data_IF_374744613329
#
_entry.id   IF_374744613329
#
_cell.length_a   1.000
_cell.length_b   1.000
_cell.length_c   1.000
_cell.angle_alpha   90.00
_cell.angle_beta   90.00
_cell.angle_gamma   90.00
#
_symmetry.space_group_name_H-M   'P 1'
#
loop_
_entity.id
_entity.type
_entity.pdbx_description
1 polymer ?
#
# COMPACT_ATOMS: atom_id res chain seq x y z
N UNK A 1 -18.01 2.40 -8.01
CA UNK A 1 -16.57 2.98 -7.12
C UNK A 1 -15.50 2.84 -7.75
N UNK A 2 -14.74 3.64 -7.58
CA UNK A 2 -13.56 4.44 -8.68
C UNK A 2 -12.39 3.77 -7.98
N UNK A 3 -11.39 3.12 -8.35
CA UNK A 3 -9.93 3.24 -7.26
C UNK A 3 -8.92 3.96 -8.04
N UNK A 4 -8.23 4.51 -7.73
CA UNK A 4 -6.83 5.45 -8.09
C UNK A 4 -5.40 4.57 -6.91
N UNK A 5 -4.29 4.85 -7.73
CA UNK A 5 -2.89 4.49 -6.60
C UNK A 5 -2.70 6.19 -5.54
N UNK A 6 -2.71 5.85 -4.71
CA UNK A 6 -1.63 6.66 -4.10
C UNK A 6 -0.61 6.82 -3.67
N UNK A 7 -0.09 8.01 -3.97
CA UNK A 7 1.45 7.79 -3.55
C UNK A 7 2.02 8.27 -1.97
N UNK A 8 2.31 7.53 -1.01
CA UNK A 8 2.92 7.87 0.37
C UNK A 8 4.07 8.88 0.35
N UNK A 9 4.03 9.91 1.01
CA UNK A 9 5.22 10.61 0.93
C UNK A 9 5.32 10.84 2.56
N UNK A 10 6.48 11.66 2.78
CA UNK A 10 6.72 12.09 3.86
C UNK A 10 6.68 10.82 5.40
N UNK A 11 6.88 9.74 4.79
CA UNK A 11 7.14 8.76 5.66
C UNK A 11 8.08 8.56 7.15
N UNK A 12 7.59 7.52 7.76
CA UNK A 12 8.05 7.85 9.35
C UNK A 12 8.94 6.53 9.12
N UNK A 13 9.68 6.43 8.62
CA UNK A 13 10.64 4.96 8.26
C UNK A 13 11.01 4.47 9.78
N UNK A 14 11.30 4.83 10.41
CA UNK A 14 11.30 4.07 11.86
C UNK A 14 9.88 3.48 12.06
N UNK A 15 9.01 3.90 12.00
CA UNK A 15 7.23 3.40 12.26
C UNK A 15 7.79 2.33 11.19
N UNK A 16 7.40 2.26 9.67
CA UNK A 16 7.80 1.25 9.01
C UNK A 16 8.55 -0.10 9.23
N UNK A 17 9.95 0.29 9.55
CA UNK A 17 10.58 -0.62 9.64
C UNK A 17 10.51 -1.40 10.84
N UNK A 18 9.60 -1.05 11.84
CA UNK A 18 9.22 -1.76 13.41
C UNK A 18 8.26 -2.32 12.69
N UNK A 19 7.33 -1.96 11.79
CA UNK A 19 5.98 -2.84 11.65
C UNK A 19 6.33 -4.13 10.37
N UNK A 20 7.57 -3.79 9.47
CA UNK A 20 7.79 -5.12 8.72
C UNK A 20 8.74 -5.75 10.11
N UNK A 21 9.22 -5.19 11.40
CA UNK A 21 9.96 -5.76 12.55
C UNK A 21 8.46 -7.22 13.24
N UNK A 22 7.32 -6.45 13.12
CA UNK A 22 6.73 -7.12 13.88
C UNK A 22 5.38 -7.95 12.92
N UNK A 23 5.67 -7.93 11.52
CA UNK A 23 5.01 -9.20 10.59
C UNK A 23 6.13 -10.01 10.50
N UNK A 24 7.41 -9.94 10.29
CA UNK A 24 8.37 -10.80 10.43
C UNK A 24 8.35 -11.88 11.70
N UNK A 25 8.05 -11.26 13.24
CA UNK A 25 8.21 -12.36 14.36
C UNK A 25 6.54 -12.55 14.48
N UNK A 26 6.03 -12.12 13.98
CA UNK A 26 4.35 -13.06 14.03
C UNK A 26 4.23 -13.99 12.36
N UNK A 27 5.57 -13.92 11.84
CA UNK A 27 5.26 -14.96 10.71
C UNK A 27 4.08 -14.87 9.39
N UNK A 28 3.67 -13.26 9.74
CA UNK A 28 2.74 -12.38 8.42
C UNK A 28 3.67 -12.05 7.61
N UNK A 29 5.27 -12.02 6.94
CA UNK A 29 5.83 -12.08 5.94
C UNK A 29 6.84 -13.41 6.08
N UNK A 30 7.05 -13.36 4.75
CA UNK A 30 8.24 -14.26 4.50
C UNK A 30 8.69 -13.78 3.30
N UNK A 31 10.40 -13.99 3.49
CA UNK A 31 11.40 -13.41 3.02
C UNK A 31 12.25 -14.20 2.38
N UNK A 32 11.35 -14.83 1.37
CA UNK A 32 12.06 -16.48 0.63
C UNK A 32 11.65 -16.33 -0.80
N UNK A 33 11.49 -15.09 -0.91
CA UNK A 33 11.81 -14.84 -2.76
C UNK A 33 10.74 -15.66 -3.45
N UNK A 34 9.47 -15.36 -2.91
CA UNK A 34 7.98 -16.52 -3.03
C UNK A 34 8.56 -17.96 -3.24
N UNK A 35 9.22 -18.18 -2.97
CA UNK A 35 9.46 -19.97 -2.95
C UNK A 35 10.53 -20.45 -3.98
N UNK A 36 11.15 -19.34 -4.55
CA UNK A 36 11.66 -19.41 -5.87
C UNK A 36 13.19 -20.24 -5.63
N UNK A 37 13.44 -21.16 -6.44
CA UNK A 37 15.22 -21.64 -6.11
C UNK A 37 15.93 -20.72 -7.38
N UNK A 38 17.12 -21.04 -6.71
CA UNK A 38 18.34 -20.07 -7.22
C UNK A 38 18.16 -20.06 -8.72
N UNK A 39 17.38 -21.14 -9.34
CA UNK A 39 17.50 -21.55 -10.95
C UNK A 39 16.28 -20.86 -11.24
N UNK A 40 15.36 -21.13 -10.39
CA UNK A 40 14.29 -20.31 -11.18
C UNK A 40 14.34 -18.74 -11.16
N UNK A 41 14.95 -18.23 -10.12
CA UNK A 41 15.44 -16.70 -9.83
C UNK A 41 16.49 -16.17 -10.90
N UNK A 42 17.15 -16.79 -11.52
CA UNK A 42 18.11 -16.56 -12.29
C UNK A 42 17.40 -17.07 -14.08
N UNK A 43 16.70 -17.75 -13.97
CA UNK A 43 15.58 -17.58 -15.34
C UNK A 43 14.60 -16.53 -15.78
N UNK A 44 13.94 -16.21 -14.48
CA UNK A 44 13.28 -15.28 -14.50
C UNK A 44 14.18 -14.21 -14.42
N UNK A 45 14.98 -13.49 -13.96
CA UNK A 45 15.76 -12.31 -14.11
C UNK A 45 15.86 -12.42 -15.76
N UNK A 46 17.09 -13.18 -15.84
CA UNK A 46 16.57 -13.31 -17.57
C UNK A 46 15.71 -12.99 -18.18
N UNK A 47 14.53 -13.36 -17.96
CA UNK A 47 13.98 -13.15 -19.45
C UNK A 47 12.44 -12.39 -19.33
N UNK A 48 12.57 -11.83 -17.37
CA UNK A 48 11.40 -10.34 -17.30
C UNK A 48 12.49 -9.09 -17.45
N UNK A 49 13.92 -9.14 -16.94
CA UNK A 49 14.27 -8.32 -16.88
C UNK A 49 14.04 -7.24 -15.50
N UNK A 50 13.47 -7.86 -14.61
CA UNK A 50 12.59 -7.29 -13.55
C UNK A 50 13.46 -7.89 -12.02
N UNK A 51 13.58 -6.76 -11.60
CA UNK A 51 13.88 -7.13 -9.51
C UNK A 51 12.97 -8.46 -8.99
N UNK A 52 13.37 -9.17 -8.31
CA UNK A 52 12.42 -9.97 -7.21
C UNK A 52 13.10 -9.85 -6.04
N UNK A 53 11.91 -9.34 -5.46
CA UNK A 53 11.87 -9.00 -3.86
C UNK A 53 11.50 -10.33 -2.91
N UNK A 54 12.68 -10.01 -2.19
CA UNK A 54 12.76 -11.60 -1.30
C UNK A 54 11.18 -11.85 -0.74
N UNK A 55 10.11 -10.05 -0.24
CA UNK A 55 8.89 -10.36 0.27
C UNK A 55 8.05 -10.40 -1.23
N UNK A 56 8.08 -10.95 -2.24
CA UNK A 56 7.63 -11.48 -3.07
C UNK A 56 6.42 -10.35 -3.63
N UNK A 57 5.38 -10.72 -4.10
CA UNK A 57 4.21 -8.83 -4.50
C UNK A 57 4.17 -8.17 -2.99
N UNK A 58 5.27 -7.97 -2.03
CA UNK A 58 4.75 -7.56 -1.07
C UNK A 58 3.76 -7.78 0.22
N UNK A 59 3.55 -7.61 1.20
CA UNK A 59 2.86 -8.29 2.25
C UNK A 59 1.75 -7.34 2.98
N UNK A 60 0.55 -7.76 2.90
CA UNK A 60 -0.56 -6.96 3.37
C UNK A 60 -0.50 -6.53 4.56
N UNK A 61 -1.08 -5.18 4.64
CA UNK A 61 -1.01 -4.38 6.25
C UNK A 61 -2.29 -5.37 6.90
N UNK A 62 -1.92 -5.70 8.16
CA UNK A 62 -3.10 -6.10 9.04
C UNK A 62 -3.95 -5.23 9.16
N UNK A 63 -3.66 -4.26 9.47
CA UNK A 63 -4.61 -2.91 9.81
C UNK A 63 -4.08 -1.32 9.23
N UNK A 64 -4.79 -0.88 8.48
CA UNK A 64 -4.46 0.78 7.99
C UNK A 64 -5.70 1.19 8.03
N UNK A 65 -5.71 2.48 7.90
CA UNK A 65 -6.52 3.36 7.79
C UNK A 65 -6.40 4.90 7.14
N UNK A 66 -7.58 5.48 6.22
CA UNK A 66 -7.20 6.69 6.07
C UNK A 66 -7.79 7.80 6.96
N UNK A 67 -7.13 9.12 7.34
CA UNK A 67 -7.93 9.98 8.09
C UNK A 67 -7.30 11.34 7.47
N UNK A 68 -8.23 11.83 6.98
CA UNK A 68 -8.37 13.38 6.67
C UNK A 68 -8.63 14.85 7.54
N UNK A 69 -7.13 15.30 7.81
CA UNK A 69 -6.91 16.13 8.79
C UNK A 69 -6.72 17.45 8.29
N UNK A 70 -7.55 18.51 8.38
CA UNK A 70 -7.50 19.78 7.71
C UNK A 70 -6.84 19.47 6.32
N UNK A 71 -7.95 18.32 5.60
CA UNK A 71 -7.27 18.65 4.19
C UNK A 71 -6.45 17.95 3.56
N UNK A 72 -5.81 17.60 4.48
CA UNK A 72 -4.37 16.17 4.26
C UNK A 72 -4.66 15.02 4.49
N UNK A 73 -4.27 13.91 3.67
CA UNK A 73 -4.79 12.47 3.72
C UNK A 73 -4.14 11.99 4.19
N UNK A 74 -3.56 11.56 5.43
CA UNK A 74 -2.88 10.77 6.65
C UNK A 74 -3.13 8.98 6.66
N UNK A 75 -1.80 8.31 6.34
CA UNK A 75 -2.07 6.75 6.17
C UNK A 75 -1.61 6.63 7.89
N UNK A 76 -2.56 5.64 8.37
CA UNK A 76 -2.18 4.86 9.67
C UNK A 76 -2.28 3.45 9.64
N UNK A 77 -0.98 2.61 10.13
CA UNK A 77 -1.29 1.64 9.69
C UNK A 77 -0.38 0.95 11.48
N UNK A 78 -0.63 -0.15 11.09
CA UNK A 78 -0.01 -1.15 12.34
C UNK A 78 -0.57 -2.63 12.32
N UNK A 79 -0.04 -3.37 13.52
CA UNK A 79 -0.85 -4.65 13.76
C UNK A 79 -2.29 -4.75 13.86
N UNK A 80 -2.90 -3.84 14.25
CA UNK A 80 -4.44 -3.59 14.73
C UNK A 80 -4.51 -2.20 15.34
N UNK A 81 -6.10 -1.72 15.58
CA UNK A 81 -5.94 -0.45 15.90
C UNK A 81 -5.81 0.36 16.78
N UNK A 82 -5.36 -0.50 18.07
CA UNK A 82 -4.61 0.03 18.67
C UNK A 82 -3.27 0.33 19.22
N UNK A 83 -2.54 -0.20 17.95
CA UNK A 83 -1.07 -0.34 17.55
C UNK A 83 -0.82 0.45 16.59
N UNK A 84 -2.01 1.23 15.98
CA UNK A 84 -1.90 1.89 14.65
C UNK A 84 -0.94 3.34 15.01
N UNK A 85 -0.22 3.72 13.87
CA UNK A 85 0.65 4.62 13.71
C UNK A 85 0.73 5.31 12.60
N UNK A 86 0.74 7.09 12.14
CA UNK A 86 1.27 7.95 11.71
C UNK A 86 2.35 7.21 10.80
N UNK A 87 2.29 6.84 9.42
CA UNK A 87 3.23 6.36 8.72
C UNK A 87 3.30 7.22 7.20
N UNK A 88 2.48 7.74 6.97
CA UNK A 88 3.09 8.88 6.14
C UNK A 88 1.97 9.72 5.45
N UNK A 89 1.46 10.34 4.24
CA UNK A 89 1.01 11.29 3.59
C UNK A 89 0.71 10.69 2.39
N UNK A 90 -0.59 10.84 1.85
CA UNK A 90 -1.01 10.62 0.30
C UNK A 90 -0.82 12.01 -0.19
N UNK A 91 -0.20 11.71 -1.32
CA UNK A 91 -0.65 12.26 -2.78
C UNK A 91 -1.14 11.83 -3.38
N UNK A 92 -2.58 11.83 -4.21
CA UNK A 92 -3.48 11.24 -4.91
C UNK A 92 -2.93 11.44 -6.50
N UNK A 93 -2.10 10.36 -6.89
CA UNK A 93 -2.09 10.42 -8.56
C UNK A 93 -3.05 10.33 -9.40
N UNK A 94 -3.27 11.36 -10.13
CA UNK A 94 -4.31 11.05 -11.67
C UNK A 94 -5.56 11.46 -10.82
N UNK A 95 -5.82 12.16 -10.04
CA UNK A 95 -6.81 12.54 -9.46
C UNK A 95 -7.09 14.08 -9.35
N UNK A 96 -8.45 14.43 -9.36
CA UNK A 96 -8.86 16.10 -9.16
C UNK A 96 -7.74 16.46 -7.54
N UNK A 97 -7.22 17.73 -7.65
CA UNK A 97 -7.30 18.18 -5.84
C UNK A 97 -8.07 17.47 -5.30
N UNK A 98 -7.72 17.39 -3.90
CA UNK A 98 -8.51 16.39 -2.85
C UNK A 98 -9.76 17.60 -2.18
N UNK A 99 -9.33 19.07 -2.61
CA UNK A 99 -10.24 20.07 -2.04
C UNK A 99 -11.78 20.00 -3.25
N UNK A 100 -11.57 19.55 -4.17
CA UNK A 100 -12.25 19.28 -5.04
C UNK A 100 -13.26 17.74 -5.07
N UNK A 101 -12.35 16.69 -4.90
CA UNK A 101 -13.01 15.83 -4.45
C UNK A 101 -13.82 15.12 -3.21
N UNK A 102 -13.09 15.45 -2.23
CA UNK A 102 -13.07 15.11 -1.01
C UNK A 102 -15.08 15.89 -0.19
N UNK A 103 -15.93 16.62 -1.22
CA UNK A 103 -17.05 16.72 -0.83
C UNK A 103 -17.95 16.27 -1.68
N UNK A 104 -17.49 15.54 -2.53
CA UNK A 104 -18.40 14.75 -3.79
C UNK A 104 -18.00 13.47 -3.33
N UNK A 105 -17.15 12.50 -2.54
CA UNK A 105 -17.06 11.36 -2.78
C UNK A 105 -16.00 10.76 -0.84
N UNK A 106 -16.55 9.61 -0.91
CA UNK A 106 -15.74 9.68 0.26
C UNK A 106 -15.01 8.20 0.06
N UNK A 107 -13.59 9.20 0.50
CA UNK A 107 -12.15 8.12 0.17
C UNK A 107 -11.77 7.49 1.36
N UNK A 108 -11.09 6.20 1.08
CA UNK A 108 -10.73 5.18 2.10
C UNK A 108 -9.81 4.88 1.29
N UNK A 109 -9.06 3.77 1.97
CA UNK A 109 -7.78 2.72 1.49
C UNK A 109 -8.67 1.59 0.89
N UNK A 110 -8.10 1.34 -0.11
CA UNK A 110 -8.54 -0.54 -0.66
C UNK A 110 -7.28 -1.37 0.09
N UNK A 111 -6.73 -0.97 -0.19
CA UNK A 111 -5.55 -1.72 0.28
C UNK A 111 -4.24 -1.28 0.87
N UNK A 112 -3.23 -2.00 1.59
CA UNK A 112 -2.04 -1.37 1.95
C UNK A 112 -0.75 -2.64 2.10
N UNK A 113 0.20 -2.04 1.35
CA UNK A 113 1.23 -3.59 1.37
C UNK A 113 2.66 -2.96 1.68
N UNK A 114 3.48 -3.64 2.51
CA UNK A 114 4.51 -3.51 2.90
C UNK A 114 5.43 -4.00 1.19
N UNK A 115 6.59 -3.23 1.01
CA UNK A 115 7.33 -3.19 0.20
C UNK A 115 8.58 -2.78 0.23
N UNK A 116 9.45 -3.34 -0.37
CA UNK A 116 11.19 -3.14 -0.41
C UNK A 116 11.78 -4.08 0.11
N UNK A 117 12.90 -3.80 1.01
CA UNK A 117 13.76 -4.64 1.50
C UNK A 117 14.70 -4.84 0.35
N UNK A 118 14.78 -6.89 0.98
CA UNK A 118 15.87 -7.15 -0.12
C UNK A 118 15.17 -7.48 -1.34
N UNK A 119 16.26 -7.21 -2.38
CA UNK A 119 16.24 -7.85 -3.65
C UNK A 119 17.25 -8.44 -4.93
N UNK A 120 17.01 -9.00 -5.45
CA UNK A 120 18.04 -9.90 -6.76
C UNK A 120 17.86 -9.00 -7.72
N UNK A 121 18.70 -8.55 -8.46
CA UNK A 121 18.37 -8.35 -9.98
C UNK A 121 19.72 -9.07 -10.59
N UNK A 122 19.51 -9.34 -12.31
CA UNK A 122 20.40 -9.97 -13.15
C UNK A 122 21.70 -9.25 -12.89
N UNK A 123 23.06 -9.74 -12.80
CA UNK A 123 24.40 -9.27 -12.60
C UNK A 123 24.95 -9.58 -13.84
N UNK A 124 26.48 -9.79 -14.09
CA UNK A 124 27.19 -10.36 -15.22
C UNK A 124 27.25 -11.55 -15.29
N UNK A 125 27.20 -12.46 -14.44
CA UNK A 125 26.77 -13.68 -14.71
C UNK A 125 25.91 -14.32 -13.54
N UNK A 126 25.33 -13.84 -12.88
CA UNK A 126 24.74 -14.45 -11.66
C UNK A 126 23.64 -13.55 -11.12
N UNK A 127 22.72 -13.62 -10.37
CA UNK A 127 22.10 -12.82 -9.43
C UNK A 127 23.22 -12.39 -8.66
N UNK A 128 22.42 -10.87 -8.48
CA UNK A 128 22.93 -10.23 -7.52
C UNK A 128 21.89 -9.58 -6.37
N UNK A 129 21.86 -9.82 -4.93
CA UNK A 129 21.46 -8.80 -4.17
C UNK A 129 22.23 -7.42 -3.68
N UNK A 130 21.07 -6.70 -3.80
CA UNK A 130 20.58 -5.50 -3.16
C UNK A 130 19.95 -5.76 -2.00
N UNK A 131 19.75 -4.32 -1.53
CA UNK A 131 18.49 -3.95 -0.61
C UNK A 131 18.23 -2.55 -0.63
N UNK A 132 17.05 -2.09 0.15
CA UNK A 132 16.83 -0.74 0.09
C UNK A 132 15.63 -0.86 1.06
N UNK A 133 15.12 0.36 1.15
CA UNK A 133 14.87 0.66 2.45
C UNK A 133 13.21 0.13 2.62
N UNK A 134 11.94 -0.32 3.51
CA UNK A 134 10.77 -0.87 2.76
C UNK A 134 9.71 0.61 3.37
N UNK A 135 8.92 0.44 1.81
CA UNK A 135 8.56 0.96 1.95
C UNK A 135 6.82 0.93 1.89
N UNK A 136 5.74 1.59 2.22
CA UNK A 136 4.18 1.28 1.66
C UNK A 136 3.71 1.54 0.91
N UNK A 137 3.31 0.88 -0.34
CA UNK A 137 1.84 1.06 -1.44
C UNK A 137 0.57 0.83 -0.63
N UNK A 138 -0.38 1.82 -1.36
CA UNK A 138 -1.48 1.90 -1.00
C UNK A 138 -2.50 2.05 -2.15
N UNK A 139 -3.52 1.39 -2.21
CA UNK A 139 -4.44 1.67 -3.38
C UNK A 139 -5.94 2.56 -2.38
N UNK A 140 -6.00 3.51 -3.07
CA UNK A 140 -6.92 4.53 -2.60
C UNK A 140 -8.40 3.96 -3.80
N UNK A 141 -9.47 4.27 -3.16
CA UNK A 141 -10.92 4.24 -4.00
C UNK A 141 -11.63 5.36 -2.71
N UNK A 142 -12.28 5.59 -3.95
CA UNK A 142 -13.53 6.40 -3.56
C UNK A 142 -14.98 6.00 -3.78
N UNK A 143 -16.15 6.40 -3.31
CA UNK A 143 -17.36 5.74 -3.51
C UNK A 143 -17.88 7.61 -3.56
N UNK A 144 -18.68 8.10 -4.59
CA UNK A 144 -19.45 8.85 -5.08
C UNK A 144 -20.70 9.30 -3.96
N UNK A 145 -20.71 9.90 -2.85
CA UNK A 145 -21.66 10.45 -2.12
C UNK A 145 -22.74 10.56 -2.26
N UNK A 146 -23.01 11.27 -3.75
CA UNK A 146 -24.35 12.00 -4.64
C UNK A 146 -25.25 10.89 -4.65
N UNK A 147 -24.87 9.77 -4.76
CA UNK A 147 -25.79 8.30 -5.60
C UNK A 147 -26.43 7.68 -4.13
N UNK A 148 -25.40 7.63 -3.21
CA UNK A 148 -25.80 7.18 -1.72
C UNK A 148 -27.56 8.24 -1.37
N UNK A 149 -27.14 9.73 -1.13
CA UNK A 149 -27.85 10.81 -0.97
C UNK A 149 -29.55 10.94 -1.97
N UNK A 150 -29.35 10.70 -3.08
CA UNK A 150 -30.32 10.29 -4.16
C UNK A 150 -31.10 8.90 -3.57
N UNK A 151 -30.64 7.84 -3.69
CA UNK A 151 -31.08 7.02 -3.36
C UNK A 151 -31.94 6.93 -1.55
N UNK A 152 -31.43 7.62 -0.85
CA UNK A 152 -32.34 7.72 0.19
C UNK A 152 -33.46 8.87 0.40
N UNK A 153 -33.19 9.82 -0.80
CA UNK A 153 -33.99 10.83 -0.99
C UNK A 153 -35.42 10.33 -1.58
N UNK A 154 -34.93 9.35 -2.72
CA UNK A 154 -36.36 8.41 -3.36
C UNK A 154 -36.96 7.28 -2.37
N UNK A 155 -36.35 6.99 -1.64
CA UNK A 155 -37.00 6.16 -0.25
C UNK A 155 -37.35 6.62 0.43
N UNK A 156 -37.18 7.97 1.26
CA UNK A 156 -37.94 8.95 1.54
C UNK A 156 -39.41 9.56 1.14
N UNK A 157 -39.37 9.53 -0.31
CA UNK A 157 -40.49 10.34 -1.40
C UNK A 157 -41.52 8.80 -1.34
N UNK A 158 -41.42 7.77 -1.13
CA UNK A 158 -41.71 6.81 -1.34
C UNK A 158 -42.64 6.83 0.07
N UNK A 159 -42.41 7.08 0.61
CA UNK A 159 -43.17 6.83 2.28
C UNK A 159 -43.50 8.18 2.24
#
# INVERSE_FOLDING_TARGET
MVTGLGTVSAFQQMYIDDLFTRLDQTNLLDLDYSGLSERQIYQQLKTENKPIYATGPGALLPYFELQNQNGQLIVFAGMNQAEKREIGQITPVGLQPISEVKDRVKLYLASATLLGGPFKVMGRNQPIEHDQPYTVSVQLAYEKKQEGQREERRQRSRM
#
